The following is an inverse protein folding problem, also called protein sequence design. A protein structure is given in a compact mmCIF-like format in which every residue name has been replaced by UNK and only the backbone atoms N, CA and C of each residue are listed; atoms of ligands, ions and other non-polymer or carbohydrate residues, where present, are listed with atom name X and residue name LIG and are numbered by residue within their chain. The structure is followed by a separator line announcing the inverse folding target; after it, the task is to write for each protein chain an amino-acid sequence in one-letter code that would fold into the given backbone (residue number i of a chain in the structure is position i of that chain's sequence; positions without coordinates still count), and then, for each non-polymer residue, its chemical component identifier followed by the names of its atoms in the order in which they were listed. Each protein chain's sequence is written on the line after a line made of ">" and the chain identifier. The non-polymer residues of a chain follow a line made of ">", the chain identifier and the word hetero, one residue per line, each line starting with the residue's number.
data_IF_936278498802
#
_entry.id   IF_936278498802
#
_cell.length_a   1.000
_cell.length_b   1.000
_cell.length_c   1.000
_cell.angle_alpha   90.00
_cell.angle_beta   90.00
_cell.angle_gamma   90.00
#
_symmetry.space_group_name_H-M   'P 1'
#
loop_
_entity.id
_entity.type
_entity.pdbx_description
1 polymer ?
#
# COMPACT_ATOMS: atom_id res chain seq x y z
N UNK A 1 63.19 -16.99 -27.39
CA UNK A 1 61.74 -16.68 -27.04
C UNK A 1 62.13 -15.43 -27.21
N UNK A 2 61.57 -14.81 -28.33
CA UNK A 2 61.77 -12.58 -27.85
C UNK A 2 60.64 -12.31 -27.37
N UNK A 3 61.01 -10.90 -26.88
CA UNK A 3 60.60 -9.98 -25.71
C UNK A 3 59.06 -9.91 -26.40
N UNK A 4 58.77 -9.76 -27.55
CA UNK A 4 57.68 -10.10 -28.85
C UNK A 4 56.54 -10.96 -28.50
N UNK A 5 57.14 -11.77 -28.65
CA UNK A 5 55.91 -13.26 -27.94
C UNK A 5 55.81 -13.49 -26.73
N UNK A 6 56.30 -12.73 -25.92
CA UNK A 6 56.04 -12.97 -24.46
C UNK A 6 55.00 -11.83 -24.00
N UNK A 7 54.93 -10.58 -24.58
CA UNK A 7 54.57 -9.30 -24.94
C UNK A 7 53.00 -10.12 -25.26
N UNK A 8 52.91 -10.66 -26.25
CA UNK A 8 51.61 -10.83 -27.11
C UNK A 8 50.86 -12.25 -26.20
N UNK A 9 51.46 -13.25 -25.73
CA UNK A 9 51.35 -14.16 -24.41
C UNK A 9 50.39 -13.06 -23.54
N UNK A 10 51.16 -12.47 -22.80
CA UNK A 10 49.94 -11.16 -22.34
C UNK A 10 49.45 -10.80 -22.68
N UNK A 11 49.05 -10.08 -23.53
CA UNK A 11 47.76 -9.58 -24.13
C UNK A 11 47.07 -10.09 -24.60
N UNK A 12 47.36 -11.79 -25.29
CA UNK A 12 45.89 -12.71 -25.57
C UNK A 12 45.49 -13.35 -24.20
N UNK A 13 46.44 -13.30 -22.81
CA UNK A 13 45.81 -13.44 -21.21
C UNK A 13 44.64 -12.66 -20.86
N UNK A 14 45.28 -11.21 -20.90
CA UNK A 14 44.15 -10.00 -20.58
C UNK A 14 42.79 -10.16 -21.83
N UNK A 15 42.80 -10.48 -22.78
CA UNK A 15 42.17 -10.68 -23.92
C UNK A 15 40.68 -11.81 -23.21
N UNK A 16 41.74 -13.11 -23.46
CA UNK A 16 40.85 -13.89 -22.70
C UNK A 16 39.49 -13.62 -21.22
N UNK A 17 40.91 -12.82 -20.36
CA UNK A 17 39.65 -12.85 -19.09
C UNK A 17 38.87 -11.66 -19.26
N UNK A 18 39.16 -10.74 -20.42
CA UNK A 18 38.24 -9.36 -21.05
C UNK A 18 36.77 -10.69 -21.30
N UNK A 19 37.12 -11.26 -22.08
CA UNK A 19 36.55 -12.51 -22.91
C UNK A 19 35.20 -12.95 -21.54
N UNK A 20 35.95 -13.73 -21.04
CA UNK A 20 35.15 -14.42 -19.68
C UNK A 20 34.51 -13.24 -19.02
N UNK A 21 35.07 -12.24 -18.56
CA UNK A 21 34.04 -11.73 -18.07
C UNK A 21 32.83 -11.26 -18.53
N UNK A 22 33.25 -10.71 -19.64
CA UNK A 22 31.90 -10.73 -21.07
C UNK A 22 30.76 -11.58 -20.45
N UNK A 23 31.27 -12.91 -21.03
CA UNK A 23 30.39 -14.04 -20.83
C UNK A 23 29.77 -14.36 -19.52
N UNK A 24 30.53 -13.58 -18.89
CA UNK A 24 29.65 -13.70 -17.26
C UNK A 24 28.66 -13.24 -16.76
N UNK A 25 28.64 -11.32 -17.93
CA UNK A 25 28.41 -10.32 -17.92
C UNK A 25 26.72 -10.55 -18.63
N UNK A 26 27.23 -11.29 -19.31
CA UNK A 26 26.01 -11.97 -20.55
C UNK A 26 25.24 -12.80 -20.12
N UNK A 27 25.42 -13.88 -19.42
CA UNK A 27 24.62 -14.95 -18.66
C UNK A 27 23.97 -13.91 -17.27
N UNK A 28 24.43 -13.12 -16.68
CA UNK A 28 23.89 -12.52 -15.80
C UNK A 28 22.88 -11.30 -16.63
N UNK A 29 22.74 -10.92 -17.35
CA UNK A 29 22.11 -9.96 -18.39
C UNK A 29 20.82 -11.27 -18.86
N UNK A 30 20.91 -12.26 -19.23
CA UNK A 30 19.59 -13.17 -19.15
C UNK A 30 19.07 -13.58 -18.09
N UNK A 31 19.44 -14.22 -16.91
CA UNK A 31 19.03 -14.38 -16.07
C UNK A 31 18.25 -13.04 -15.48
N UNK A 32 18.56 -11.62 -15.62
CA UNK A 32 17.82 -10.52 -15.44
C UNK A 32 16.57 -10.18 -16.44
N UNK A 33 16.71 -10.41 -17.92
CA UNK A 33 16.04 -10.53 -18.59
C UNK A 33 14.84 -11.41 -18.16
N UNK A 34 15.10 -12.27 -18.05
CA UNK A 34 13.90 -13.41 -17.63
C UNK A 34 13.20 -13.40 -16.46
N UNK A 35 13.81 -12.54 -15.53
CA UNK A 35 12.99 -12.36 -14.09
C UNK A 35 12.51 -10.68 -14.66
N UNK A 36 12.52 -10.44 -15.38
CA UNK A 36 11.71 -8.94 -16.10
C UNK A 36 10.60 -9.41 -17.03
N UNK A 37 10.79 -10.21 -17.77
CA UNK A 37 9.41 -11.34 -18.37
C UNK A 37 8.59 -11.92 -17.60
N UNK A 38 9.15 -12.65 -16.09
CA UNK A 38 8.00 -13.13 -15.17
C UNK A 38 7.60 -11.92 -14.29
N UNK A 39 8.05 -10.86 -14.04
CA UNK A 39 7.71 -9.53 -13.67
C UNK A 39 6.50 -9.06 -14.43
N UNK A 40 7.43 -9.24 -15.41
CA UNK A 40 5.63 -7.99 -16.95
C UNK A 40 4.53 -9.24 -16.53
N UNK A 41 4.71 -11.04 -16.85
CA UNK A 41 3.45 -11.08 -17.02
C UNK A 41 2.76 -11.33 -15.60
N UNK A 42 3.45 -11.25 -14.12
CA UNK A 42 2.68 -10.74 -13.08
C UNK A 42 1.73 -9.60 -13.23
N UNK A 43 2.21 -8.28 -13.45
CA UNK A 43 1.97 -7.45 -13.91
C UNK A 43 0.94 -7.09 -14.72
N UNK A 44 0.81 -8.24 -15.68
CA UNK A 44 -0.75 -8.39 -16.85
C UNK A 44 -1.63 -8.81 -15.85
N UNK A 45 -1.04 -10.02 -15.15
CA UNK A 45 -2.39 -10.72 -14.34
C UNK A 45 -2.97 -9.94 -13.59
N UNK A 46 -2.06 -9.29 -12.72
CA UNK A 46 -2.26 -7.97 -11.77
C UNK A 46 -3.37 -7.07 -12.52
N UNK A 47 -2.97 -6.58 -13.58
CA UNK A 47 -3.76 -5.59 -14.42
C UNK A 47 -5.16 -5.91 -14.47
N UNK A 48 -5.30 -7.45 -15.39
CA UNK A 48 -6.20 -7.80 -15.16
C UNK A 48 -7.10 -8.09 -13.93
N UNK A 49 -6.32 -8.56 -13.19
CA UNK A 49 -7.84 -8.71 -11.53
C UNK A 49 -8.00 -7.33 -11.39
N UNK A 50 -7.78 -6.67 -11.54
CA UNK A 50 -8.07 -5.02 -10.83
C UNK A 50 -9.08 -4.90 -11.88
N UNK A 51 -8.94 -4.82 -13.21
CA UNK A 51 -10.29 -4.02 -14.13
C UNK A 51 -11.15 -4.84 -13.57
N UNK A 52 -11.23 -6.23 -13.61
CA UNK A 52 -12.33 -7.23 -13.32
C UNK A 52 -12.65 -6.61 -11.82
N UNK A 53 -12.38 -5.91 -10.68
CA UNK A 53 -12.66 -5.81 -9.67
C UNK A 53 -13.13 -4.87 -9.90
N UNK A 54 -12.61 -3.87 -10.92
CA UNK A 54 -13.28 -2.34 -10.86
C UNK A 54 -14.64 -2.28 -11.64
N UNK A 55 -15.34 -3.50 -12.61
CA UNK A 55 -16.19 -3.53 -13.06
C UNK A 55 -17.11 -4.17 -12.15
N UNK A 56 -17.07 -5.08 -11.17
CA UNK A 56 -17.65 -5.57 -10.13
C UNK A 56 -18.19 -4.74 -8.92
N UNK A 57 -16.82 -3.49 -8.53
CA UNK A 57 -17.40 -2.30 -7.71
C UNK A 57 -18.31 -1.73 -8.50
N UNK A 58 -17.93 -1.86 -10.12
CA UNK A 58 -18.96 -0.79 -10.52
C UNK A 58 -20.81 -1.33 -10.38
N UNK A 59 -20.53 -1.99 -10.83
CA UNK A 59 -21.59 -3.28 -10.52
C UNK A 59 -22.66 -2.86 -8.88
N UNK A 60 -21.75 -3.08 -8.30
CA UNK A 60 -21.76 -3.04 -6.71
C UNK A 60 -22.56 -1.86 -6.50
N UNK A 61 -21.78 -0.10 -6.56
CA UNK A 61 -22.32 0.73 -6.78
C UNK A 61 -23.73 1.18 -7.40
N UNK A 62 -23.51 0.41 -8.67
CA UNK A 62 -25.16 0.90 -9.63
C UNK A 62 -26.44 0.01 -8.21
N UNK A 63 -26.25 -1.22 -8.04
CA UNK A 63 -26.59 -1.69 -7.29
C UNK A 63 -27.36 -0.87 -5.72
N UNK A 64 -26.39 -0.58 -5.31
CA UNK A 64 -26.25 0.64 -3.84
C UNK A 64 -27.29 1.72 -4.46
N UNK A 65 -27.07 2.32 -5.26
CA UNK A 65 -27.66 3.34 -6.05
C UNK A 65 -29.23 3.05 -6.44
N UNK A 66 -29.71 2.08 -6.92
CA UNK A 66 -30.85 1.31 -7.33
C UNK A 66 -31.56 0.85 -5.85
N UNK A 67 -30.87 0.53 -4.77
CA UNK A 67 -31.27 0.87 -3.42
C UNK A 67 -31.99 1.63 -2.58
N UNK A 68 -30.93 2.97 -2.66
CA UNK A 68 -31.25 4.06 -2.64
C UNK A 68 -32.30 5.07 -3.09
N UNK A 69 -32.58 4.69 -4.14
CA UNK A 69 -33.64 5.18 -4.89
C UNK A 69 -35.07 4.39 -4.55
N UNK A 70 -35.62 3.74 -3.94
CA UNK A 70 -36.28 2.84 -3.79
C UNK A 70 -36.41 2.76 -2.09
N UNK A 71 -36.61 3.37 -1.64
CA UNK A 71 -36.66 3.87 -0.31
C UNK A 71 -37.68 4.86 -0.34
N UNK A 72 -38.65 4.03 0.79
CA UNK A 72 -40.14 5.24 1.17
C UNK A 72 -39.29 6.24 2.06
N UNK A 73 -39.91 7.46 1.57
CA UNK A 73 -40.01 8.95 2.29
C UNK A 73 -40.73 8.75 3.63
N UNK A 74 -39.55 7.95 4.85
CA UNK A 74 -40.07 7.96 5.97
C UNK A 74 -39.66 9.29 7.08
N UNK A 75 -40.50 10.31 7.82
CA UNK A 75 -39.97 11.32 8.27
C UNK A 75 -39.04 11.20 8.62
N UNK A 76 -38.15 12.68 8.70
CA UNK A 76 -36.81 12.72 9.39
C UNK A 76 -36.78 12.57 11.24
N UNK A 77 -36.57 11.63 11.51
CA UNK A 77 -35.98 11.61 12.62
C UNK A 77 -35.20 10.35 13.28
N UNK A 78 -34.41 10.15 12.53
CA UNK A 78 -33.35 9.33 12.86
C UNK A 78 -32.21 8.95 12.06
N UNK A 79 -32.01 10.13 10.74
CA UNK A 79 -30.65 9.74 10.11
C UNK A 79 -29.33 9.89 10.52
N UNK A 80 -28.99 10.24 11.65
CA UNK A 80 -27.73 10.37 12.25
C UNK A 80 -27.52 9.34 12.68
N UNK A 81 -28.14 8.03 13.31
CA UNK A 81 -27.79 6.64 13.66
C UNK A 81 -27.47 5.77 12.77
N UNK A 82 -27.86 6.42 11.52
CA UNK A 82 -27.77 4.93 10.06
C UNK A 82 -26.28 5.11 9.35
N UNK A 83 -26.46 6.94 9.19
CA UNK A 83 -25.20 7.68 9.02
C UNK A 83 -23.87 7.28 9.55
N UNK A 84 -24.19 6.98 10.90
CA UNK A 84 -22.69 7.15 11.92
C UNK A 84 -22.68 5.34 12.12
N UNK A 85 -23.52 4.40 11.58
CA UNK A 85 -23.04 2.88 11.72
C UNK A 85 -22.33 2.58 10.65
N UNK A 86 -22.95 3.28 9.11
CA UNK A 86 -22.32 3.44 7.79
C UNK A 86 -20.94 3.92 7.78
N UNK A 87 -20.44 4.92 8.38
CA UNK A 87 -19.25 5.92 8.80
C UNK A 87 -18.05 4.75 9.94
N UNK A 88 -18.51 4.36 11.03
CA UNK A 88 -17.98 3.13 11.82
C UNK A 88 -17.50 2.00 10.91
N UNK A 89 -18.28 1.16 10.04
CA UNK A 89 -18.19 0.03 9.13
C UNK A 89 -16.98 0.69 8.25
N UNK A 90 -17.25 1.67 7.70
CA UNK A 90 -15.89 2.08 6.58
C UNK A 90 -14.49 2.30 7.29
N UNK A 91 -14.54 2.86 8.50
CA UNK A 91 -13.75 3.00 9.16
C UNK A 91 -13.09 1.95 9.62
N UNK A 92 -13.69 0.69 9.96
CA UNK A 92 -12.84 -0.75 10.58
C UNK A 92 -12.35 -0.88 9.01
N UNK A 93 -12.97 -0.93 8.12
CA UNK A 93 -12.43 -1.63 6.85
C UNK A 93 -11.35 -0.78 6.17
N UNK A 94 -11.41 0.30 6.68
CA UNK A 94 -9.77 1.11 6.88
C UNK A 94 -8.45 0.69 7.58
N UNK A 95 -9.11 0.37 8.64
CA UNK A 95 -8.40 0.20 9.72
C UNK A 95 -7.76 -1.25 9.28
N UNK A 96 -9.06 -2.17 8.86
CA UNK A 96 -8.34 -3.81 8.98
C UNK A 96 -7.47 -3.91 7.74
N UNK A 97 -7.49 -2.88 6.52
CA UNK A 97 -6.78 -2.36 5.45
C UNK A 97 -5.32 -1.89 5.95
N UNK A 98 -5.46 -1.04 7.02
CA UNK A 98 -4.06 -0.72 7.10
C UNK A 98 -3.34 -1.63 8.23
N UNK A 99 -4.12 -2.62 8.76
CA UNK A 99 -2.99 -3.68 9.79
C UNK A 99 -2.80 -4.95 8.41
N UNK A 100 -3.44 -4.73 7.23
CA UNK A 100 -2.54 -5.96 6.25
C UNK A 100 -1.63 -5.34 5.74
N UNK A 101 -1.52 -4.04 5.17
CA UNK A 101 -0.60 -3.25 4.51
C UNK A 101 -0.04 -3.29 5.47
N UNK A 102 0.19 -2.85 6.87
CA UNK A 102 1.23 -2.96 7.98
C UNK A 102 2.26 -4.34 8.16
N UNK A 103 1.55 -5.27 7.42
CA UNK A 103 2.05 -6.57 8.08
C UNK A 103 3.03 -7.00 6.78
N UNK A 104 2.85 -6.37 5.26
CA UNK A 104 3.24 -6.48 4.11
C UNK A 104 4.55 -5.36 4.05
N UNK A 105 4.88 -4.32 4.51
CA UNK A 105 6.04 -3.76 4.99
C UNK A 105 5.67 -2.34 3.98
N UNK A 106 4.59 -1.35 4.16
CA UNK A 106 4.54 -0.31 4.10
C UNK A 106 5.29 1.17 4.21
N UNK A 107 5.42 1.97 3.28
CA UNK A 107 6.65 3.24 3.21
C UNK A 107 5.09 4.00 3.99
N UNK A 108 6.12 5.11 4.83
CA UNK A 108 5.55 6.09 5.90
C UNK A 108 4.98 6.66 5.43
N UNK A 109 4.74 7.43 4.22
CA UNK A 109 4.77 8.56 3.48
C UNK A 109 3.04 8.14 3.02
N UNK A 110 2.60 6.55 2.72
CA UNK A 110 1.58 6.06 2.44
C UNK A 110 0.79 5.81 3.07
N UNK A 111 1.15 5.41 4.81
CA UNK A 111 0.36 5.67 5.85
C UNK A 111 -0.19 6.63 6.48
N UNK A 112 0.60 7.43 5.94
CA UNK A 112 0.67 9.22 6.80
C UNK A 112 -0.58 9.50 5.50
N UNK A 113 -0.67 9.13 4.57
CA UNK A 113 -1.85 9.92 3.55
C UNK A 113 -3.37 8.94 4.53
N UNK A 114 -3.15 7.50 4.28
CA UNK A 114 -4.32 6.64 4.32
C UNK A 114 -4.84 7.59 5.49
N UNK A 115 -3.89 7.37 7.05
CA UNK A 115 -4.45 8.21 8.39
C UNK A 115 -5.06 9.51 8.19
N UNK A 116 -4.50 10.01 6.99
CA UNK A 116 -4.98 11.54 7.27
C UNK A 116 -6.27 11.47 6.76
N UNK A 117 -6.33 10.92 5.50
CA UNK A 117 -8.19 10.53 4.69
C UNK A 117 -9.11 10.07 5.74
N UNK A 118 -8.78 9.10 6.28
CA UNK A 118 -9.78 8.73 7.41
C UNK A 118 -10.04 9.44 7.89
N UNK A 119 -8.93 10.38 9.06
CA UNK A 119 -9.17 11.65 10.40
C UNK A 119 -10.47 12.41 9.61
N UNK A 120 -10.07 12.89 8.30
CA UNK A 120 -10.82 13.85 7.38
C UNK A 120 -12.25 12.99 7.44
N UNK A 121 -12.31 12.17 7.04
CA UNK A 121 -13.48 11.62 6.68
C UNK A 121 -14.29 11.50 7.81
N UNK A 122 -13.76 11.32 9.03
CA UNK A 122 -14.44 10.93 10.62
C UNK A 122 -14.76 12.45 10.75
N UNK A 123 -13.73 13.43 11.07
CA UNK A 123 -14.38 14.81 11.27
C UNK A 123 -15.25 15.42 10.06
N UNK A 124 -15.46 14.91 9.01
CA UNK A 124 -16.59 15.41 8.33
C UNK A 124 -17.87 14.57 8.50
N UNK A 125 -17.90 13.53 9.45
CA UNK A 125 -18.85 12.87 9.83
C UNK A 125 -18.91 13.28 10.93
N UNK A 126 -18.57 14.12 11.71
CA UNK A 126 -18.78 14.03 13.42
C UNK A 126 -18.58 13.46 14.24
N UNK A 127 -17.67 12.33 13.85
CA UNK A 127 -16.63 11.36 14.59
C UNK A 127 -15.86 12.09 15.94
N UNK A 128 -15.79 11.48 16.83
CA UNK A 128 -15.12 11.62 18.03
C UNK A 128 -14.03 12.28 17.89
N UNK A 129 -13.60 13.84 18.59
CA UNK A 129 -12.73 14.69 18.06
C UNK A 129 -11.33 14.66 18.65
N UNK A 130 -11.29 13.43 19.52
CA UNK A 130 -9.90 12.74 20.16
C UNK A 130 -9.60 12.15 19.84
N UNK A 131 -10.30 11.10 19.22
CA UNK A 131 -10.00 10.12 17.59
C UNK A 131 -9.08 10.59 16.52
N UNK A 132 -9.81 11.72 16.16
CA UNK A 132 -9.20 12.55 15.20
C UNK A 132 -7.58 13.35 15.54
N UNK A 133 -7.93 13.82 16.57
CA UNK A 133 -6.14 14.22 17.36
C UNK A 133 -5.25 13.05 17.57
N UNK A 134 -5.57 12.20 17.88
CA UNK A 134 -4.70 10.31 18.02
C UNK A 134 -4.44 10.12 16.41
N UNK A 135 -5.16 10.09 15.39
CA UNK A 135 -4.67 9.89 14.12
C UNK A 135 -4.22 10.99 13.16
N UNK A 136 -4.06 12.13 13.38
CA UNK A 136 -3.83 13.27 13.38
C UNK A 136 -2.13 13.12 14.01
N UNK A 137 -2.30 12.90 14.96
CA UNK A 137 -0.47 12.57 15.54
C UNK A 137 0.49 11.64 15.08
N UNK A 138 0.00 10.78 14.50
CA UNK A 138 0.16 9.93 13.36
C UNK A 138 0.41 9.82 12.68
N UNK A 139 0.06 10.85 11.20
CA UNK A 139 -0.32 11.24 10.50
C UNK A 139 1.31 12.66 10.75
N UNK A 140 1.39 12.88 12.03
CA UNK A 140 2.78 14.37 12.06
C UNK A 140 4.01 12.94 12.28
N UNK A 141 3.82 12.00 13.47
CA UNK A 141 5.21 10.73 13.39
C UNK A 141 5.41 10.58 12.44
N UNK A 142 4.25 10.14 10.76
CA UNK A 142 4.73 9.05 9.89
C UNK A 142 5.37 10.24 8.90
N UNK A 143 5.20 11.53 9.17
CA UNK A 143 5.49 12.51 8.06
C UNK A 143 7.13 13.03 8.58
N UNK A 144 7.77 12.23 10.08
CA UNK A 144 8.90 12.82 10.17
C UNK A 144 10.16 11.69 9.73
N UNK A 145 9.59 10.21 9.12
CA UNK A 145 10.00 9.72 8.45
C UNK A 145 10.28 10.13 7.03
N UNK A 146 11.24 9.36 6.45
CA UNK A 146 11.78 10.00 4.91
C UNK A 146 10.44 9.62 3.83
N UNK A 147 10.37 10.03 2.65
CA UNK A 147 8.98 9.70 1.89
C UNK A 147 8.71 8.42 1.62
N UNK A 148 10.02 7.61 1.20
CA UNK A 148 10.71 6.10 1.12
C UNK A 148 10.89 5.36 1.81
N UNK A 149 11.35 5.81 3.14
CA UNK A 149 11.78 5.22 4.49
C UNK A 149 10.40 4.54 5.36
N UNK A 150 10.90 2.77 5.65
CA UNK A 150 10.45 1.95 5.97
C UNK A 150 10.34 2.35 7.67
N UNK A 151 8.85 2.18 8.34
CA UNK A 151 8.95 2.57 9.27
C UNK A 151 9.28 1.89 10.68
N UNK A 152 9.74 2.41 11.78
CA UNK A 152 10.78 1.54 12.48
C UNK A 152 9.66 0.80 13.18
N UNK A 153 10.40 -1.00 13.43
CA UNK A 153 9.31 -2.06 13.46
C UNK A 153 8.50 -1.62 15.36
N UNK A 154 9.29 -0.69 16.03
CA UNK A 154 8.29 -0.73 17.27
C UNK A 154 7.37 0.60 16.82
N UNK A 155 7.85 1.51 16.22
CA UNK A 155 6.34 2.46 16.11
C UNK A 155 5.18 1.79 15.23
N UNK A 156 5.74 0.89 14.48
CA UNK A 156 4.86 -0.16 13.91
C UNK A 156 3.34 -0.78 15.33
N UNK A 157 4.40 -1.31 16.08
CA UNK A 157 3.52 -2.26 16.42
C UNK A 157 3.08 -1.50 17.59
N UNK A 158 3.48 -0.07 18.00
CA UNK A 158 3.03 0.99 18.91
C UNK A 158 1.23 1.58 18.47
N UNK A 159 1.27 1.83 16.81
CA UNK A 159 0.50 2.11 15.49
C UNK A 159 -0.81 1.18 15.94
N UNK A 160 -0.36 -0.73 15.72
CA UNK A 160 -1.45 -1.09 15.63
C UNK A 160 -1.80 -1.11 16.96
N UNK A 161 -1.33 -1.13 18.41
CA UNK A 161 -2.18 -1.18 19.57
C UNK A 161 -2.85 -0.14 19.43
N UNK A 162 -2.27 1.55 19.35
CA UNK A 162 -3.20 2.02 19.10
C UNK A 162 -4.54 2.27 18.06
N UNK A 163 -4.32 1.66 17.12
CA UNK A 163 -5.14 1.22 16.29
C UNK A 163 -6.30 0.34 16.82
N UNK A 164 -5.91 -0.47 17.42
CA UNK A 164 -7.04 -1.69 18.05
C UNK A 164 -7.45 -0.75 19.26
N UNK A 165 -7.29 0.77 19.72
CA UNK A 165 -7.64 1.22 21.09
C UNK A 165 -9.00 1.92 19.76
N UNK A 166 -8.44 2.48 18.80
CA UNK A 166 -9.12 2.85 17.89
C UNK A 166 -10.41 2.78 18.08
N UNK A 167 -10.68 1.29 17.20
CA UNK A 167 -11.86 0.55 17.02
C UNK A 167 -12.42 0.10 18.22
N UNK A 168 -12.16 0.30 19.55
CA UNK A 168 -12.35 -0.02 20.37
C UNK A 168 -13.34 1.41 20.94
N UNK A 169 -12.80 2.36 20.66
CA UNK A 169 -13.19 3.69 20.79
C UNK A 169 -14.45 4.13 19.87
N UNK A 170 -14.56 3.73 18.68
CA UNK A 170 -15.07 3.27 17.63
C UNK A 170 -16.38 2.51 18.24
N UNK A 171 -16.17 1.31 18.48
CA UNK A 171 -17.21 0.59 18.79
C UNK A 171 -18.27 1.49 20.10
N UNK A 172 -17.24 1.46 20.93
CA UNK A 172 -18.23 2.67 22.21
C UNK A 172 -19.08 3.40 21.77
N UNK A 173 -18.47 4.22 20.53
CA UNK A 173 -19.55 5.44 19.79
C UNK A 173 -20.73 4.76 18.99
N UNK A 174 -20.71 3.89 18.99
CA UNK A 174 -21.25 2.80 18.19
C UNK A 174 -22.90 2.62 19.12
#
# INVERSE_FOLDING_TARGET
>A
MSDDDTYVRAKLTEINGAIERLTQMLNRMIDVLSKITELQDSSNEISMSVAANSQKLDELMAKVEKVSSVAPIVPASDTSAVSQKGAISSLQAVIDTLDSQVKEGVIASDLSKKINEAANTLELRGGASQLVVKMQRWVRILKTYGRVDPISPGDIQKLRKDMQAWTKELAKSR
#
